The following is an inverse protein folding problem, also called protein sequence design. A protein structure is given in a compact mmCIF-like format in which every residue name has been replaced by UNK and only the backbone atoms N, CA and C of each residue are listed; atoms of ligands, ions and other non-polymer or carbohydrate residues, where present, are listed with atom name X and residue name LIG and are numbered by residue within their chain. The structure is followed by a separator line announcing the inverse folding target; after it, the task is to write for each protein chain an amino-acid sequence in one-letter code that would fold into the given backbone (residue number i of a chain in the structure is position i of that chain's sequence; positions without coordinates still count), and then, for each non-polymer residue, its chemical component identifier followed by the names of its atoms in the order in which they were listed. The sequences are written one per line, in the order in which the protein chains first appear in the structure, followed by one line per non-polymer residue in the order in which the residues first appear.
data_IF_136576186052
#
_entry.id   IF_136576186052
#
_cell.length_a   1.000
_cell.length_b   1.000
_cell.length_c   1.000
_cell.angle_alpha   90.00
_cell.angle_beta   90.00
_cell.angle_gamma   90.00
#
_symmetry.space_group_name_H-M   'P 1'
#
loop_
_entity.id
_entity.type
_entity.pdbx_description
1 polymer ?
2 non-polymer ?
3 non-polymer ?
4 non-polymer ?
5 water ?
#
# COMPACT_ATOMS: atom_id res chain seq x y z
N UNK A 4 -4.14 -27.53 -4.47
CA UNK A 4 -3.57 -27.29 -3.09
C UNK A 4 -2.18 -26.64 -2.97
N UNK A 5 -1.34 -26.68 -3.98
CA UNK A 5 0.04 -26.19 -3.90
C UNK A 5 0.30 -24.94 -4.69
N UNK A 6 1.11 -24.04 -4.14
CA UNK A 6 1.53 -22.87 -4.86
C UNK A 6 2.82 -23.22 -5.61
N UNK A 7 3.24 -22.40 -6.56
CA UNK A 7 4.52 -22.58 -7.26
C UNK A 7 5.70 -22.66 -6.31
N UNK A 8 6.67 -23.50 -6.63
CA UNK A 8 7.83 -23.69 -5.80
C UNK A 8 8.61 -22.38 -5.54
N UNK A 9 8.57 -21.47 -6.49
CA UNK A 9 9.25 -20.22 -6.42
C UNK A 9 8.35 -19.04 -6.01
N UNK A 10 7.17 -19.36 -5.47
CA UNK A 10 6.22 -18.28 -5.12
C UNK A 10 6.86 -17.41 -4.05
N UNK A 11 6.58 -16.14 -4.07
CA UNK A 11 7.07 -15.23 -3.05
C UNK A 11 6.10 -15.22 -1.85
N UNK A 12 6.64 -15.42 -0.68
CA UNK A 12 5.84 -15.45 0.57
C UNK A 12 6.44 -14.43 1.52
N UNK A 13 5.67 -13.41 1.84
CA UNK A 13 6.14 -12.36 2.72
C UNK A 13 5.16 -11.74 3.64
N UNK A 14 5.63 -10.75 4.36
CA UNK A 14 4.78 -9.81 5.05
C UNK A 14 5.24 -8.41 4.76
N UNK A 15 4.36 -7.47 5.02
CA UNK A 15 4.53 -6.07 4.58
C UNK A 15 4.44 -5.09 5.72
N UNK A 16 5.21 -4.02 5.61
CA UNK A 16 5.11 -2.84 6.50
C UNK A 16 5.34 -1.58 5.65
N UNK A 17 5.26 -0.42 6.29
CA UNK A 17 5.59 0.90 5.73
C UNK A 17 6.38 1.65 6.78
N UNK A 18 7.27 2.54 6.33
CA UNK A 18 8.22 3.18 7.20
C UNK A 18 7.57 3.97 8.32
N UNK A 19 6.64 4.89 7.99
CA UNK A 19 6.11 5.70 9.04
C UNK A 19 5.33 4.86 10.04
N UNK A 20 4.76 3.76 9.63
CA UNK A 20 3.96 2.93 10.50
C UNK A 20 4.78 2.16 11.54
N UNK A 21 6.04 1.89 11.24
CA UNK A 21 6.85 1.05 12.13
C UNK A 21 8.14 1.66 12.68
N UNK A 22 8.76 2.60 11.96
CA UNK A 22 10.22 2.89 12.22
C UNK A 22 10.48 3.66 13.52
N UNK A 23 9.64 4.62 13.82
CA UNK A 23 9.98 5.59 14.88
C UNK A 23 11.25 6.35 14.52
N UNK A 24 11.97 6.79 15.55
CA UNK A 24 13.21 7.51 15.33
C UNK A 24 13.01 8.65 14.32
N UNK A 25 11.98 9.45 14.56
CA UNK A 25 11.49 10.40 13.57
C UNK A 25 12.47 11.59 13.38
N UNK A 26 13.29 11.85 14.35
CA UNK A 26 14.25 12.97 14.21
C UNK A 26 15.70 12.47 14.08
N UNK A 27 15.89 11.17 14.02
CA UNK A 27 17.24 10.61 14.09
C UNK A 27 17.94 10.62 12.77
N UNK A 28 19.25 10.82 12.85
CA UNK A 28 20.13 10.70 11.68
C UNK A 28 19.70 11.53 10.48
N UNK A 29 19.35 12.76 10.75
CA UNK A 29 19.04 13.74 9.71
C UNK A 29 17.67 13.63 9.08
N UNK A 30 16.79 12.74 9.56
CA UNK A 30 15.39 12.63 8.96
C UNK A 30 14.65 13.96 8.99
N UNK A 31 14.02 14.34 7.89
CA UNK A 31 13.24 15.53 7.79
C UNK A 31 11.81 15.31 8.29
N UNK A 32 10.99 16.34 8.24
CA UNK A 32 9.59 16.24 8.66
C UNK A 32 8.75 15.77 7.47
N UNK A 33 7.88 14.77 7.68
CA UNK A 33 6.94 14.30 6.66
C UNK A 33 5.57 14.87 6.93
N UNK A 34 4.70 14.83 5.94
CA UNK A 34 3.32 15.20 6.20
C UNK A 34 2.60 14.40 7.30
N UNK A 35 3.02 13.17 7.55
CA UNK A 35 2.42 12.37 8.63
C UNK A 35 2.98 12.74 10.00
N UNK A 36 4.18 13.29 10.08
CA UNK A 36 4.63 13.91 11.35
C UNK A 36 3.73 15.09 11.66
N UNK A 37 3.52 15.98 10.68
CA UNK A 37 2.69 17.15 10.87
C UNK A 37 1.29 16.74 11.25
N UNK A 38 0.73 15.77 10.55
CA UNK A 38 -0.68 15.43 10.68
C UNK A 38 -0.93 14.72 11.96
N UNK A 39 -0.03 13.76 12.33
CA UNK A 39 -0.20 13.05 13.60
C UNK A 39 0.01 13.95 14.82
N UNK A 40 0.81 14.99 14.65
CA UNK A 40 1.00 15.97 15.74
C UNK A 40 -0.04 17.08 15.74
N UNK A 41 -1.05 16.97 14.89
CA UNK A 41 -2.13 17.90 14.90
C UNK A 41 -3.27 17.25 15.75
N UNK A 42 -3.66 17.94 16.87
CA UNK A 42 -4.70 17.45 17.73
C UNK A 42 -5.97 17.09 16.98
N UNK A 43 -6.51 15.90 17.25
CA UNK A 43 -7.75 15.47 16.70
C UNK A 43 -7.69 14.64 15.45
N UNK A 44 -6.52 14.62 14.79
CA UNK A 44 -6.42 13.86 13.56
C UNK A 44 -6.33 12.36 13.77
N UNK A 45 -5.73 11.94 14.84
CA UNK A 45 -5.53 10.52 15.10
C UNK A 45 -6.46 10.10 16.18
N UNK A 46 -7.12 8.95 16.05
CA UNK A 46 -8.20 8.60 16.99
C UNK A 46 -7.81 8.50 18.44
N UNK A 47 -6.58 8.06 18.72
CA UNK A 47 -6.18 7.70 20.04
C UNK A 47 -5.03 8.52 20.54
N UNK A 48 -4.72 9.63 19.91
CA UNK A 48 -3.69 10.51 20.49
C UNK A 48 -2.23 10.07 20.26
N UNK A 49 -2.04 9.06 19.40
CA UNK A 49 -0.74 8.51 19.24
C UNK A 49 -0.15 9.12 17.96
N UNK A 50 1.14 8.89 17.77
CA UNK A 50 1.89 9.35 16.58
C UNK A 50 2.80 8.22 16.14
N UNK A 51 3.52 8.45 15.04
CA UNK A 51 4.56 7.53 14.68
C UNK A 51 5.95 7.86 15.27
N UNK A 52 6.00 8.64 16.35
CA UNK A 52 7.25 9.05 16.88
C UNK A 52 8.13 7.87 17.32
N UNK A 53 7.53 6.84 17.92
CA UNK A 53 8.20 5.64 18.32
C UNK A 53 7.72 4.44 17.49
N UNK A 54 6.39 4.29 17.43
CA UNK A 54 5.78 3.20 16.66
C UNK A 54 6.37 1.87 17.12
N UNK A 55 6.96 1.08 16.24
CA UNK A 55 7.55 -0.19 16.62
C UNK A 55 9.05 -0.08 16.89
N UNK A 56 9.57 1.11 16.74
CA UNK A 56 11.04 1.38 16.83
C UNK A 56 11.84 0.54 15.86
N UNK A 57 11.29 0.25 14.69
CA UNK A 57 11.92 -0.61 13.76
C UNK A 57 13.18 0.07 13.11
N UNK A 58 13.33 1.36 13.24
CA UNK A 58 14.57 2.01 12.84
C UNK A 58 15.74 1.35 13.60
N UNK A 59 15.55 1.10 14.89
CA UNK A 59 16.55 0.43 15.71
C UNK A 59 16.35 -1.06 15.79
N UNK A 60 15.13 -1.58 15.61
CA UNK A 60 14.78 -2.95 15.88
C UNK A 60 14.41 -3.73 14.66
N UNK A 61 14.89 -3.34 13.48
CA UNK A 61 14.61 -4.15 12.29
C UNK A 61 15.21 -5.54 12.34
N UNK A 62 16.25 -5.74 13.15
CA UNK A 62 16.78 -7.06 13.42
C UNK A 62 15.73 -7.98 14.00
N UNK A 63 14.93 -7.46 14.92
CA UNK A 63 13.86 -8.20 15.52
C UNK A 63 12.81 -8.51 14.50
N UNK A 64 12.53 -7.56 13.60
CA UNK A 64 11.63 -7.82 12.50
C UNK A 64 12.12 -8.95 11.63
N UNK A 65 13.43 -8.93 11.30
CA UNK A 65 13.99 -10.00 10.50
C UNK A 65 13.89 -11.36 11.23
N UNK A 66 14.11 -11.37 12.52
CA UNK A 66 13.91 -12.52 13.35
C UNK A 66 12.48 -13.10 13.22
N UNK A 67 11.49 -12.23 13.18
CA UNK A 67 10.09 -12.67 12.97
C UNK A 67 9.92 -13.30 11.60
N UNK A 68 10.40 -12.62 10.56
CA UNK A 68 10.22 -13.10 9.21
C UNK A 68 10.87 -14.47 9.06
N UNK A 69 12.05 -14.66 9.68
CA UNK A 69 12.74 -15.95 9.66
C UNK A 69 11.93 -17.02 10.41
N UNK A 70 11.43 -16.66 11.57
CA UNK A 70 10.65 -17.60 12.40
C UNK A 70 9.42 -18.06 11.62
N UNK A 71 8.87 -17.16 10.80
CA UNK A 71 7.70 -17.46 9.97
C UNK A 71 8.01 -18.23 8.72
N UNK A 72 9.29 -18.38 8.37
CA UNK A 72 9.64 -19.10 7.19
C UNK A 72 9.41 -18.36 5.89
N UNK A 73 9.26 -17.04 5.98
CA UNK A 73 9.04 -16.19 4.82
C UNK A 73 10.29 -16.14 3.89
N UNK A 74 10.09 -15.81 2.63
CA UNK A 74 11.24 -15.62 1.75
C UNK A 74 11.34 -14.21 1.20
N UNK A 75 10.51 -13.30 1.67
CA UNK A 75 10.51 -11.94 1.19
C UNK A 75 9.94 -10.97 2.24
N UNK A 76 10.29 -9.68 2.14
CA UNK A 76 9.82 -8.68 3.05
C UNK A 76 9.50 -7.46 2.27
N UNK A 77 8.27 -7.02 2.30
CA UNK A 77 7.86 -5.76 1.66
C UNK A 77 7.93 -4.68 2.70
N UNK A 78 8.70 -3.63 2.41
CA UNK A 78 8.85 -2.50 3.34
C UNK A 78 9.04 -1.24 2.49
N UNK A 79 8.94 -0.10 3.09
CA UNK A 79 9.16 1.14 2.37
C UNK A 79 10.38 1.90 2.85
N UNK A 80 10.97 2.66 1.95
CA UNK A 80 12.00 3.64 2.29
C UNK A 80 11.34 4.97 2.55
N UNK A 81 11.72 5.66 3.66
CA UNK A 81 11.18 6.97 3.99
C UNK A 81 11.93 8.06 3.18
N UNK A 82 11.22 8.68 2.26
CA UNK A 82 11.76 9.84 1.49
C UNK A 82 12.39 10.85 2.44
N UNK A 83 11.75 11.13 3.57
CA UNK A 83 12.34 12.10 4.49
C UNK A 83 13.69 11.73 5.06
N UNK A 84 14.05 10.45 5.09
CA UNK A 84 15.35 10.06 5.49
C UNK A 84 16.37 10.25 4.36
N UNK A 85 15.92 10.23 3.12
CA UNK A 85 16.79 10.19 1.95
C UNK A 85 17.04 11.59 1.43
N UNK A 86 15.98 12.37 1.31
CA UNK A 86 16.06 13.80 0.86
C UNK A 86 15.23 14.57 1.87
N UNK A 87 15.85 14.98 3.00
CA UNK A 87 15.10 15.53 4.09
C UNK A 87 14.31 16.80 3.74
N UNK A 88 14.82 17.59 2.76
CA UNK A 88 14.10 18.79 2.31
C UNK A 88 13.14 18.49 1.22
N UNK A 89 13.02 17.24 0.80
CA UNK A 89 12.13 16.82 -0.28
C UNK A 89 12.74 17.00 -1.64
N UNK A 90 13.20 18.24 -1.93
CA UNK A 90 13.93 18.57 -3.15
C UNK A 90 15.18 19.21 -2.61
N UNK A 91 16.30 18.59 -2.81
CA UNK A 91 17.54 19.11 -2.25
C UNK A 91 18.54 17.99 -2.14
N UNK A 92 19.54 18.20 -1.24
CA UNK A 92 20.62 17.25 -1.10
C UNK A 92 20.16 15.89 -0.54
N UNK A 93 20.93 14.84 -0.79
CA UNK A 93 20.64 13.58 -0.17
C UNK A 93 21.20 13.55 1.22
N UNK A 94 20.79 12.58 2.01
CA UNK A 94 21.26 12.38 3.34
C UNK A 94 21.91 10.99 3.29
N UNK A 95 23.23 10.92 3.20
CA UNK A 95 23.89 9.63 3.00
C UNK A 95 23.60 8.74 4.21
N UNK A 96 23.45 9.31 5.41
CA UNK A 96 23.16 8.48 6.59
C UNK A 96 21.85 7.68 6.43
N UNK A 97 20.90 8.28 5.75
CA UNK A 97 19.57 7.57 5.44
C UNK A 97 19.75 6.45 4.51
N UNK A 98 20.50 6.70 3.42
CA UNK A 98 20.79 5.65 2.46
C UNK A 98 21.62 4.53 3.08
N UNK A 99 22.60 4.87 3.90
CA UNK A 99 23.40 3.83 4.61
C UNK A 99 22.53 2.94 5.54
N UNK A 100 21.58 3.54 6.21
CA UNK A 100 20.67 2.77 7.00
C UNK A 100 19.96 1.68 6.22
N UNK A 101 19.35 2.05 5.09
CA UNK A 101 18.61 1.09 4.33
C UNK A 101 19.56 0.10 3.63
N UNK A 102 20.76 0.57 3.31
CA UNK A 102 21.81 -0.32 2.78
C UNK A 102 22.13 -1.45 3.73
N UNK A 103 22.35 -1.14 4.99
CA UNK A 103 22.57 -2.13 6.01
C UNK A 103 21.35 -3.08 6.18
N UNK A 104 20.15 -2.48 6.17
CA UNK A 104 18.94 -3.28 6.27
C UNK A 104 18.76 -4.24 5.14
N UNK A 105 19.01 -3.77 3.91
CA UNK A 105 19.03 -4.63 2.73
C UNK A 105 20.03 -5.80 2.84
N UNK A 106 21.24 -5.50 3.24
CA UNK A 106 22.28 -6.54 3.44
C UNK A 106 21.84 -7.52 4.51
N UNK A 107 21.27 -7.03 5.57
CA UNK A 107 20.76 -7.93 6.60
C UNK A 107 19.65 -8.83 6.09
N UNK A 108 18.71 -8.30 5.31
CA UNK A 108 17.69 -9.12 4.70
C UNK A 108 18.20 -10.20 3.78
N UNK A 109 19.12 -9.83 2.89
CA UNK A 109 19.70 -10.77 1.98
C UNK A 109 20.46 -11.84 2.72
N UNK A 110 21.20 -11.46 3.73
CA UNK A 110 21.92 -12.42 4.58
C UNK A 110 20.99 -13.42 5.20
N UNK A 111 19.77 -13.00 5.50
CA UNK A 111 18.77 -13.89 6.06
C UNK A 111 17.92 -14.69 5.02
N UNK A 112 18.23 -14.49 3.77
CA UNK A 112 17.50 -15.17 2.71
C UNK A 112 16.16 -14.55 2.41
N UNK A 113 15.97 -13.29 2.72
CA UNK A 113 14.72 -12.60 2.50
C UNK A 113 14.86 -11.59 1.37
N UNK A 114 14.11 -11.75 0.32
CA UNK A 114 14.17 -10.82 -0.81
C UNK A 114 13.49 -9.51 -0.45
N UNK A 115 14.19 -8.39 -0.57
CA UNK A 115 13.53 -7.11 -0.28
C UNK A 115 12.60 -6.67 -1.40
N UNK A 116 11.36 -6.35 -1.11
CA UNK A 116 10.44 -5.82 -2.10
C UNK A 116 10.20 -4.39 -1.64
N UNK A 117 10.85 -3.42 -2.26
CA UNK A 117 10.91 -2.07 -1.68
C UNK A 117 9.86 -1.17 -2.29
N UNK A 118 9.09 -0.49 -1.46
CA UNK A 118 8.22 0.58 -1.85
C UNK A 118 8.94 1.91 -1.67
N UNK A 119 8.98 2.72 -2.74
CA UNK A 119 9.62 4.05 -2.60
C UNK A 119 8.72 5.07 -1.90
N UNK A 120 7.40 5.09 -2.18
CA UNK A 120 6.50 6.05 -1.61
C UNK A 120 5.33 5.39 -0.90
N UNK A 121 5.38 5.36 0.41
CA UNK A 121 4.27 4.87 1.23
C UNK A 121 3.82 5.98 2.16
N UNK A 122 3.52 7.17 1.56
CA UNK A 122 2.65 8.23 2.07
C UNK A 122 3.33 9.33 2.83
N UNK A 123 4.63 9.17 3.06
CA UNK A 123 5.40 10.02 3.91
C UNK A 123 6.06 11.13 3.12
N UNK A 124 5.24 11.93 2.43
CA UNK A 124 5.75 13.11 1.68
C UNK A 124 6.51 14.06 2.56
N UNK A 125 7.72 14.48 2.14
CA UNK A 125 8.41 15.52 2.93
C UNK A 125 7.59 16.77 3.05
N UNK A 126 7.47 17.31 4.27
CA UNK A 126 6.63 18.45 4.52
C UNK A 126 7.02 19.69 3.69
N UNK A 127 8.33 19.91 3.41
CA UNK A 127 8.68 21.13 2.59
C UNK A 127 8.04 21.07 1.20
N UNK A 128 7.78 19.87 0.66
CA UNK A 128 7.09 19.76 -0.57
C UNK A 128 5.62 20.08 -0.43
N UNK A 129 4.99 19.61 0.66
CA UNK A 129 3.63 19.95 0.95
C UNK A 129 3.50 21.47 1.15
N UNK A 130 4.50 22.09 1.75
CA UNK A 130 4.47 23.56 1.84
C UNK A 130 4.31 24.27 0.49
N UNK A 131 4.70 23.60 -0.57
CA UNK A 131 4.57 24.14 -1.93
C UNK A 131 3.48 23.42 -2.75
N UNK A 132 2.48 22.91 -2.05
CA UNK A 132 1.24 22.31 -2.51
C UNK A 132 1.34 20.81 -2.55
N UNK A 133 2.51 20.23 -2.33
CA UNK A 133 2.60 18.78 -2.28
C UNK A 133 2.18 18.13 -3.57
N UNK A 134 1.33 17.10 -3.52
CA UNK A 134 0.92 16.42 -4.75
C UNK A 134 -0.05 17.28 -5.58
N UNK A 135 -0.39 18.45 -5.07
CA UNK A 135 -1.08 19.45 -5.87
C UNK A 135 -0.18 20.17 -6.83
N UNK A 136 1.10 19.89 -6.78
CA UNK A 136 2.05 20.52 -7.70
C UNK A 136 2.81 19.57 -8.54
N UNK A 137 2.90 19.85 -9.83
CA UNK A 137 3.67 19.04 -10.76
C UNK A 137 5.10 18.89 -10.42
N UNK A 138 5.69 19.91 -9.77
CA UNK A 138 7.07 19.86 -9.42
C UNK A 138 7.32 18.67 -8.49
N UNK A 139 6.35 18.35 -7.64
CA UNK A 139 6.51 17.19 -6.72
C UNK A 139 6.72 15.90 -7.47
N UNK A 140 6.06 15.71 -8.60
CA UNK A 140 6.32 14.58 -9.49
C UNK A 140 7.75 14.50 -9.97
N UNK A 141 8.30 15.66 -10.37
CA UNK A 141 9.68 15.69 -10.80
C UNK A 141 10.67 15.33 -9.75
N UNK A 142 10.49 15.85 -8.56
CA UNK A 142 11.44 15.56 -7.49
C UNK A 142 11.24 14.14 -6.93
N UNK A 143 10.01 13.59 -7.02
CA UNK A 143 9.82 12.14 -6.65
C UNK A 143 10.72 11.31 -7.54
N UNK A 144 10.74 11.62 -8.82
CA UNK A 144 11.53 10.87 -9.77
C UNK A 144 13.01 10.94 -9.50
N UNK A 145 13.45 12.11 -9.00
CA UNK A 145 14.85 12.33 -8.63
C UNK A 145 15.23 11.50 -7.40
N UNK A 146 14.33 11.47 -6.44
CA UNK A 146 14.44 10.60 -5.25
C UNK A 146 14.55 9.12 -5.66
N UNK A 147 13.65 8.68 -6.57
CA UNK A 147 13.68 7.33 -7.06
C UNK A 147 15.02 6.96 -7.69
N UNK A 148 15.57 7.89 -8.48
CA UNK A 148 16.87 7.73 -9.10
C UNK A 148 17.97 7.46 -8.10
N UNK A 149 18.07 8.34 -7.10
CA UNK A 149 19.08 8.28 -6.06
C UNK A 149 19.06 6.95 -5.32
N UNK A 150 17.86 6.47 -4.98
CA UNK A 150 17.72 5.26 -4.19
C UNK A 150 18.16 4.06 -5.01
N UNK A 151 17.69 3.95 -6.24
CA UNK A 151 18.05 2.86 -7.12
C UNK A 151 19.54 2.84 -7.47
N UNK A 152 20.15 4.00 -7.61
CA UNK A 152 21.59 4.03 -7.83
C UNK A 152 22.34 3.37 -6.70
N UNK A 153 21.92 3.60 -5.45
CA UNK A 153 22.63 3.03 -4.31
C UNK A 153 22.27 1.62 -3.95
N UNK A 154 20.98 1.25 -4.09
CA UNK A 154 20.54 -0.01 -3.68
C UNK A 154 20.14 -1.00 -4.79
N UNK A 155 20.13 -0.54 -6.04
CA UNK A 155 19.65 -1.36 -7.15
C UNK A 155 20.65 -2.44 -7.59
N UNK A 156 21.85 -2.45 -7.00
CA UNK A 156 22.76 -3.58 -7.19
C UNK A 156 22.30 -4.83 -6.41
N UNK A 157 21.41 -4.63 -5.45
CA UNK A 157 20.95 -5.69 -4.56
C UNK A 157 19.43 -5.91 -4.56
N UNK A 158 18.66 -4.88 -4.79
CA UNK A 158 17.22 -4.98 -4.87
C UNK A 158 16.76 -4.96 -6.32
N UNK A 159 16.11 -6.03 -6.77
CA UNK A 159 15.59 -6.06 -8.14
C UNK A 159 14.12 -5.58 -8.19
N UNK A 160 13.36 -5.78 -7.12
CA UNK A 160 11.88 -5.57 -7.18
C UNK A 160 11.51 -4.31 -6.42
N UNK A 161 11.03 -3.33 -7.15
CA UNK A 161 10.67 -2.04 -6.67
C UNK A 161 9.24 -1.67 -7.04
N UNK A 162 8.56 -1.00 -6.10
CA UNK A 162 7.29 -0.31 -6.39
C UNK A 162 7.51 1.13 -6.22
N UNK A 163 7.00 1.91 -7.16
CA UNK A 163 7.06 3.35 -7.03
C UNK A 163 6.16 3.87 -5.89
N UNK A 164 4.84 3.72 -6.08
CA UNK A 164 3.85 4.20 -5.17
C UNK A 164 3.12 3.05 -4.54
N UNK A 165 2.69 3.30 -3.31
CA UNK A 165 1.65 2.50 -2.65
C UNK A 165 0.36 3.23 -2.58
N UNK A 166 -0.71 2.69 -3.18
CA UNK A 166 -2.06 3.17 -2.93
C UNK A 166 -2.28 4.68 -3.22
N UNK A 167 -2.05 5.10 -4.45
CA UNK A 167 -2.27 6.49 -4.83
C UNK A 167 -3.69 6.97 -4.60
N UNK A 168 -4.70 6.04 -4.64
CA UNK A 168 -6.05 6.48 -4.33
C UNK A 168 -6.11 7.00 -2.91
N UNK A 169 -5.43 6.36 -1.95
CA UNK A 169 -5.44 6.88 -0.61
C UNK A 169 -4.76 8.25 -0.52
N UNK A 170 -3.56 8.33 -1.06
CA UNK A 170 -2.77 9.55 -0.97
C UNK A 170 -3.55 10.73 -1.58
N UNK A 171 -4.22 10.48 -2.72
CA UNK A 171 -4.93 11.57 -3.38
C UNK A 171 -6.25 11.86 -2.69
N UNK A 172 -7.12 10.85 -2.58
CA UNK A 172 -8.49 11.08 -2.06
C UNK A 172 -8.63 11.14 -0.58
N UNK A 173 -7.96 10.27 0.22
CA UNK A 173 -8.04 10.44 1.67
C UNK A 173 -7.18 11.63 2.11
N UNK A 174 -6.12 11.89 1.40
CA UNK A 174 -5.20 12.98 1.78
C UNK A 174 -5.62 14.38 1.38
N UNK A 175 -6.30 14.52 0.25
CA UNK A 175 -6.62 15.84 -0.27
C UNK A 175 -8.10 16.10 -0.55
N UNK A 176 -8.94 15.08 -0.56
CA UNK A 176 -10.39 15.25 -0.78
C UNK A 176 -11.15 15.03 0.49
N UNK A 177 -10.96 13.91 1.17
CA UNK A 177 -11.77 13.58 2.34
C UNK A 177 -11.13 14.09 3.62
N UNK A 178 -9.86 14.41 3.55
CA UNK A 178 -9.12 15.01 4.72
C UNK A 178 -8.80 14.07 5.86
N UNK A 179 -8.97 12.78 5.67
CA UNK A 179 -8.70 11.88 6.82
C UNK A 179 -7.29 11.34 6.93
N UNK A 180 -6.52 11.45 5.87
CA UNK A 180 -5.07 11.16 5.86
C UNK A 180 -4.29 12.47 5.60
N UNK A 181 -3.00 12.45 5.92
CA UNK A 181 -2.13 13.56 5.65
C UNK A 181 -2.12 13.86 4.15
N UNK A 182 -2.04 15.15 3.70
CA UNK A 182 -1.97 16.27 4.63
C UNK A 182 -3.26 16.78 5.28
N UNK A 183 -4.41 16.28 4.83
CA UNK A 183 -5.69 16.55 5.49
C UNK A 183 -6.51 17.63 4.77
N UNK A 184 -6.26 17.82 3.47
CA UNK A 184 -7.11 18.78 2.70
C UNK A 184 -8.43 18.18 2.34
N UNK A 185 -9.39 19.04 1.98
CA UNK A 185 -10.78 18.66 1.75
C UNK A 185 -11.27 19.38 0.53
N UNK A 186 -10.71 19.06 -0.59
CA UNK A 186 -11.16 19.66 -1.87
C UNK A 186 -11.03 18.66 -2.99
N UNK A 187 -12.16 18.39 -3.67
CA UNK A 187 -12.19 17.43 -4.75
C UNK A 187 -11.20 17.72 -5.83
N UNK A 188 -11.19 18.98 -6.27
CA UNK A 188 -10.29 19.35 -7.28
C UNK A 188 -8.82 19.10 -6.93
N UNK A 189 -8.46 19.39 -5.72
CA UNK A 189 -7.09 19.16 -5.31
C UNK A 189 -6.79 17.62 -5.25
N UNK A 190 -7.79 16.85 -4.83
CA UNK A 190 -7.64 15.37 -4.80
C UNK A 190 -7.39 14.82 -6.20
N UNK A 191 -8.15 15.32 -7.18
CA UNK A 191 -7.97 14.89 -8.53
C UNK A 191 -6.68 15.33 -9.15
N UNK A 192 -6.25 16.58 -8.87
CA UNK A 192 -4.96 17.02 -9.28
C UNK A 192 -3.82 16.16 -8.70
N UNK A 193 -3.98 15.85 -7.42
CA UNK A 193 -3.01 14.99 -6.71
C UNK A 193 -2.91 13.62 -7.35
N UNK A 194 -4.07 13.10 -7.75
CA UNK A 194 -4.05 11.80 -8.45
C UNK A 194 -3.25 11.83 -9.71
N UNK A 195 -3.38 12.91 -10.49
CA UNK A 195 -2.61 13.01 -11.70
C UNK A 195 -1.13 13.20 -11.49
N UNK A 196 -0.75 14.05 -10.53
CA UNK A 196 0.64 14.21 -10.22
C UNK A 196 1.31 13.03 -9.59
N UNK A 197 0.55 12.25 -8.84
CA UNK A 197 1.06 10.98 -8.35
C UNK A 197 1.33 10.05 -9.51
N UNK A 198 0.36 9.91 -10.41
CA UNK A 198 0.54 9.10 -11.53
C UNK A 198 1.72 9.55 -12.41
N UNK A 199 1.84 10.87 -12.63
CA UNK A 199 2.95 11.42 -13.42
C UNK A 199 4.29 11.17 -12.72
N UNK A 200 4.34 11.35 -11.42
CA UNK A 200 5.53 11.00 -10.68
C UNK A 200 5.92 9.59 -10.79
N UNK A 201 4.94 8.67 -10.66
CA UNK A 201 5.19 7.29 -10.96
C UNK A 201 5.88 7.08 -12.32
N UNK A 202 5.32 7.65 -13.36
CA UNK A 202 5.81 7.40 -14.71
C UNK A 202 7.21 7.99 -14.94
N UNK A 203 7.46 9.16 -14.37
CA UNK A 203 8.78 9.78 -14.45
C UNK A 203 9.78 8.96 -13.70
N UNK A 204 9.34 8.41 -12.56
CA UNK A 204 10.23 7.60 -11.73
C UNK A 204 10.61 6.33 -12.39
N UNK A 205 9.69 5.64 -13.05
CA UNK A 205 9.98 4.44 -13.73
C UNK A 205 11.13 4.66 -14.72
N UNK A 206 10.98 5.71 -15.48
CA UNK A 206 12.00 6.04 -16.50
C UNK A 206 13.34 6.37 -15.88
N UNK A 207 13.31 7.15 -14.81
CA UNK A 207 14.53 7.51 -14.10
C UNK A 207 15.17 6.29 -13.52
N UNK A 208 14.37 5.43 -12.92
CA UNK A 208 14.93 4.24 -12.32
C UNK A 208 15.60 3.30 -13.30
N UNK A 209 15.04 3.17 -14.48
CA UNK A 209 15.62 2.26 -15.45
C UNK A 209 16.96 2.81 -15.90
N UNK A 210 17.06 4.12 -16.01
CA UNK A 210 18.34 4.74 -16.44
C UNK A 210 19.41 4.70 -15.35
N UNK A 211 18.99 4.79 -14.08
CA UNK A 211 19.88 4.89 -12.99
C UNK A 211 20.33 3.53 -12.52
N UNK A 212 19.62 2.46 -12.90
CA UNK A 212 19.83 1.15 -12.32
C UNK A 212 21.12 0.48 -12.78
N UNK A 213 21.82 -0.18 -11.86
CA UNK A 213 23.02 -0.92 -12.28
C UNK A 213 22.78 -2.28 -12.90
N UNK A 214 21.53 -2.76 -12.88
CA UNK A 214 21.12 -4.01 -13.47
C UNK A 214 19.63 -3.85 -13.83
N UNK A 215 19.09 -4.73 -14.66
CA UNK A 215 17.68 -4.64 -14.99
C UNK A 215 16.85 -4.80 -13.69
N UNK A 216 15.82 -4.00 -13.60
CA UNK A 216 14.90 -4.03 -12.46
C UNK A 216 13.58 -4.57 -12.81
N UNK A 217 12.83 -5.01 -11.80
CA UNK A 217 11.41 -5.41 -11.97
C UNK A 217 10.59 -4.37 -11.22
N UNK A 218 10.08 -3.39 -11.94
CA UNK A 218 9.41 -2.23 -11.39
C UNK A 218 7.90 -2.38 -11.51
N UNK A 219 7.19 -2.13 -10.40
CA UNK A 219 5.76 -2.04 -10.43
C UNK A 219 5.21 -0.84 -9.68
N UNK A 220 3.89 -0.84 -9.56
CA UNK A 220 3.15 0.10 -8.75
C UNK A 220 2.19 -0.77 -7.93
N UNK A 221 1.80 -0.26 -6.77
CA UNK A 221 0.86 -1.00 -5.90
C UNK A 221 -0.43 -0.19 -5.76
N UNK A 222 -1.54 -0.81 -6.17
CA UNK A 222 -2.84 -0.20 -6.12
C UNK A 222 -3.73 -0.93 -5.08
N UNK A 223 -4.52 -0.19 -4.34
CA UNK A 223 -5.64 -0.76 -3.55
C UNK A 223 -6.80 -0.88 -4.53
N UNK A 224 -7.31 -2.09 -4.71
CA UNK A 224 -8.43 -2.29 -5.57
C UNK A 224 -9.60 -2.82 -4.76
N UNK A 225 -10.80 -2.32 -5.05
CA UNK A 225 -11.98 -2.74 -4.33
C UNK A 225 -13.04 -3.19 -5.38
N UNK A 226 -13.22 -4.49 -5.51
CA UNK A 226 -14.22 -5.00 -6.45
C UNK A 226 -15.58 -4.51 -5.95
N UNK A 227 -16.38 -4.05 -6.89
CA UNK A 227 -17.59 -3.35 -6.60
C UNK A 227 -18.76 -4.04 -7.26
N UNK A 228 -19.88 -4.12 -6.54
CA UNK A 228 -21.05 -4.96 -6.95
C UNK A 228 -22.27 -4.11 -6.66
N UNK A 229 -23.17 -3.96 -7.64
CA UNK A 229 -24.40 -3.22 -7.34
C UNK A 229 -25.31 -4.02 -6.42
N UNK A 230 -25.97 -3.36 -5.49
CA UNK A 230 -26.90 -3.98 -4.56
C UNK A 230 -28.12 -4.54 -5.30
N UNK A 231 -28.54 -3.92 -6.39
CA UNK A 231 -29.58 -4.50 -7.23
C UNK A 231 -29.20 -4.27 -8.70
N UNK A 232 -29.98 -4.81 -9.62
CA UNK A 232 -29.73 -4.52 -11.03
C UNK A 232 -30.44 -3.31 -11.55
N UNK A 233 -30.93 -2.44 -10.66
CA UNK A 233 -31.58 -1.23 -11.13
C UNK A 233 -30.56 -0.38 -11.89
N UNK A 234 -31.02 0.44 -12.85
CA UNK A 234 -30.05 1.38 -13.49
C UNK A 234 -29.33 2.30 -12.51
N UNK A 235 -30.06 2.70 -11.43
CA UNK A 235 -29.53 3.59 -10.43
C UNK A 235 -28.38 2.90 -9.69
N UNK A 236 -28.62 1.69 -9.21
CA UNK A 236 -27.57 0.98 -8.42
C UNK A 236 -26.41 0.50 -9.28
N UNK A 237 -26.71 0.08 -10.50
CA UNK A 237 -25.62 -0.31 -11.43
C UNK A 237 -24.73 0.85 -11.77
N UNK A 238 -25.30 2.04 -12.02
CA UNK A 238 -24.52 3.19 -12.33
C UNK A 238 -23.72 3.62 -11.08
N UNK A 239 -24.30 3.47 -9.88
CA UNK A 239 -23.58 3.83 -8.64
C UNK A 239 -22.33 2.89 -8.50
N UNK A 240 -22.53 1.60 -8.73
CA UNK A 240 -21.42 0.67 -8.79
C UNK A 240 -20.38 1.05 -9.78
N UNK A 241 -20.76 1.42 -10.99
CA UNK A 241 -19.78 1.87 -12.00
C UNK A 241 -19.00 3.14 -11.57
N UNK A 242 -19.68 4.07 -10.95
CA UNK A 242 -19.06 5.30 -10.52
C UNK A 242 -18.04 4.98 -9.42
N UNK A 243 -18.42 4.14 -8.45
CA UNK A 243 -17.47 3.80 -7.38
C UNK A 243 -16.27 3.04 -7.96
N UNK A 244 -16.54 2.08 -8.86
CA UNK A 244 -15.47 1.32 -9.55
C UNK A 244 -14.52 2.22 -10.31
N UNK A 245 -15.08 3.30 -10.93
CA UNK A 245 -14.23 4.25 -11.62
C UNK A 245 -13.42 5.11 -10.66
N UNK A 246 -14.02 5.55 -9.58
CA UNK A 246 -13.44 6.49 -8.61
C UNK A 246 -12.24 5.82 -7.93
N UNK A 247 -12.35 4.52 -7.63
CA UNK A 247 -11.28 3.79 -6.94
C UNK A 247 -10.33 3.07 -7.88
N UNK A 248 -10.91 2.28 -8.78
CA UNK A 248 -10.15 1.36 -9.57
C UNK A 248 -9.70 1.85 -10.94
N UNK A 249 -10.67 2.15 -11.81
CA UNK A 249 -10.35 2.43 -13.19
C UNK A 249 -9.66 3.76 -13.36
N UNK A 250 -9.89 4.69 -12.47
CA UNK A 250 -9.18 5.98 -12.58
C UNK A 250 -7.69 5.79 -12.61
N UNK A 251 -7.16 4.77 -11.89
CA UNK A 251 -5.75 4.48 -11.92
C UNK A 251 -5.37 3.42 -12.93
N UNK A 252 -6.12 2.29 -12.98
CA UNK A 252 -5.79 1.25 -13.93
C UNK A 252 -5.76 1.68 -15.39
N UNK A 253 -6.76 2.46 -15.80
CA UNK A 253 -6.82 2.81 -17.26
C UNK A 253 -5.63 3.62 -17.78
N UNK A 254 -5.23 4.68 -17.06
CA UNK A 254 -4.08 5.45 -17.56
C UNK A 254 -2.81 4.72 -17.49
N UNK A 255 -2.63 3.91 -16.45
CA UNK A 255 -1.49 3.08 -16.38
C UNK A 255 -1.45 2.08 -17.57
N UNK A 256 -2.62 1.63 -18.00
CA UNK A 256 -2.69 0.65 -19.09
C UNK A 256 -2.60 1.34 -20.48
N UNK A 257 -2.40 2.65 -20.51
CA UNK A 257 -2.36 3.42 -21.80
C UNK A 257 -3.71 3.74 -22.40
N UNK A 258 -4.79 3.68 -21.60
CA UNK A 258 -6.14 3.87 -22.09
C UNK A 258 -6.66 5.25 -21.74
N UNK A 259 -5.79 6.14 -21.25
CA UNK A 259 -6.23 7.46 -20.79
C UNK A 259 -7.06 7.35 -19.49
N UNK A 260 -7.59 8.46 -19.04
CA UNK A 260 -8.51 8.40 -17.94
C UNK A 260 -9.87 7.91 -18.46
N UNK A 261 -10.63 7.20 -17.62
CA UNK A 261 -11.93 6.74 -18.09
C UNK A 261 -12.89 7.88 -18.36
N UNK A 262 -13.45 7.90 -19.59
CA UNK A 262 -14.26 9.00 -20.06
C UNK A 262 -15.51 9.18 -19.27
N UNK A 263 -16.12 8.06 -18.79
CA UNK A 263 -17.28 8.23 -17.94
C UNK A 263 -16.97 9.02 -16.72
N UNK A 264 -15.79 8.85 -16.14
CA UNK A 264 -15.46 9.52 -14.91
C UNK A 264 -15.05 10.96 -15.18
N UNK A 265 -14.34 11.20 -16.26
CA UNK A 265 -14.07 12.56 -16.72
C UNK A 265 -15.39 13.38 -16.85
N UNK A 266 -16.43 12.80 -17.47
CA UNK A 266 -17.69 13.48 -17.62
C UNK A 266 -18.37 13.70 -16.31
N UNK A 267 -18.31 12.71 -15.41
CA UNK A 267 -18.90 12.85 -14.10
C UNK A 267 -18.20 13.93 -13.26
N UNK A 268 -16.86 13.98 -13.34
CA UNK A 268 -16.10 14.93 -12.50
C UNK A 268 -16.24 16.37 -13.04
N UNK A 269 -16.47 16.48 -14.33
CA UNK A 269 -16.65 17.75 -14.98
C UNK A 269 -15.44 18.65 -14.77
N UNK A 270 -15.75 19.83 -14.26
CA UNK A 270 -14.76 20.90 -14.06
C UNK A 270 -13.68 20.56 -12.99
N UNK A 271 -13.98 19.61 -12.11
CA UNK A 271 -12.97 19.16 -11.13
C UNK A 271 -11.88 18.25 -11.71
N UNK A 272 -12.09 17.69 -12.91
CA UNK A 272 -11.08 16.86 -13.52
C UNK A 272 -9.80 17.62 -13.75
N UNK A 273 -8.64 16.95 -13.63
CA UNK A 273 -7.35 17.61 -13.85
C UNK A 273 -7.10 17.81 -15.33
N UNK A 274 -6.20 18.71 -15.66
CA UNK A 274 -5.77 18.96 -17.04
C UNK A 274 -4.65 17.99 -17.48
N UNK A 275 -4.99 17.03 -18.33
CA UNK A 275 -4.11 15.90 -18.61
C UNK A 275 -3.79 15.85 -20.08
N UNK A 276 -2.65 16.43 -20.45
CA UNK A 276 -2.21 16.40 -21.83
C UNK A 276 -1.73 15.00 -22.24
N UNK A 277 -1.70 14.74 -23.56
CA UNK A 277 -1.26 13.43 -24.07
C UNK A 277 0.16 13.06 -23.66
N UNK A 278 1.05 14.06 -23.57
CA UNK A 278 2.42 13.80 -23.15
C UNK A 278 2.50 13.20 -21.69
N UNK A 279 1.72 13.76 -20.79
CA UNK A 279 1.65 13.26 -19.39
C UNK A 279 1.12 11.82 -19.44
N UNK A 280 0.08 11.57 -20.22
CA UNK A 280 -0.46 10.18 -20.32
C UNK A 280 0.51 9.16 -20.87
N UNK A 281 1.36 9.56 -21.81
CA UNK A 281 2.36 8.68 -22.28
C UNK A 281 3.37 8.32 -21.19
N UNK A 282 3.76 9.31 -20.41
CA UNK A 282 4.71 9.06 -19.31
C UNK A 282 4.08 8.17 -18.22
N UNK A 283 2.83 8.44 -17.92
CA UNK A 283 2.09 7.65 -16.87
C UNK A 283 2.05 6.20 -17.27
N UNK A 284 1.92 5.94 -18.57
CA UNK A 284 1.91 4.56 -19.05
C UNK A 284 3.26 3.82 -19.26
N UNK A 285 4.36 4.33 -18.72
CA UNK A 285 5.65 3.72 -18.80
C UNK A 285 5.53 2.23 -18.47
N UNK A 286 6.05 1.35 -19.34
CA UNK A 286 5.85 -0.09 -19.18
C UNK A 286 6.35 -0.60 -17.80
N UNK A 287 5.50 -1.34 -17.13
CA UNK A 287 5.82 -2.01 -15.82
C UNK A 287 6.15 -3.47 -15.96
N UNK A 288 6.91 -3.99 -15.02
CA UNK A 288 7.19 -5.38 -14.95
C UNK A 288 6.22 -6.20 -14.14
N UNK A 289 5.46 -5.53 -13.28
CA UNK A 289 4.46 -6.20 -12.45
C UNK A 289 3.50 -5.19 -11.89
N UNK A 290 2.37 -5.68 -11.35
CA UNK A 290 1.41 -4.86 -10.67
C UNK A 290 1.13 -5.49 -9.30
N UNK A 291 1.19 -4.69 -8.24
CA UNK A 291 0.78 -5.15 -6.91
C UNK A 291 -0.64 -4.75 -6.59
N UNK A 292 -1.39 -5.71 -6.01
CA UNK A 292 -2.72 -5.46 -5.57
C UNK A 292 -2.78 -5.51 -4.07
N UNK A 293 -3.32 -4.48 -3.44
CA UNK A 293 -3.67 -4.51 -2.04
C UNK A 293 -5.20 -4.78 -1.95
N UNK A 294 -5.56 -5.88 -1.32
CA UNK A 294 -6.96 -6.35 -1.28
C UNK A 294 -7.41 -6.55 0.14
N UNK A 295 -8.50 -5.88 0.49
CA UNK A 295 -9.12 -6.02 1.80
C UNK A 295 -10.59 -6.31 1.74
N UNK A 296 -11.34 -5.57 0.93
CA UNK A 296 -12.81 -5.65 1.04
C UNK A 296 -13.45 -5.39 -0.34
N UNK A 297 -14.74 -5.65 -0.42
CA UNK A 297 -15.54 -5.27 -1.58
C UNK A 297 -16.28 -4.01 -1.32
N UNK A 298 -17.03 -3.53 -2.31
CA UNK A 298 -18.01 -2.47 -2.07
C UNK A 298 -19.31 -2.96 -2.70
N UNK A 299 -20.34 -3.21 -1.90
CA UNK A 299 -21.66 -3.49 -2.42
C UNK A 299 -22.38 -2.15 -2.42
N UNK A 300 -22.59 -1.59 -3.60
CA UNK A 300 -22.99 -0.21 -3.76
C UNK A 300 -24.52 -0.01 -4.01
N UNK A 301 -25.07 0.97 -3.32
CA UNK A 301 -26.42 1.53 -3.63
C UNK A 301 -26.27 2.98 -4.02
N UNK A 302 -27.14 3.47 -4.92
CA UNK A 302 -27.13 4.83 -5.31
C UNK A 302 -27.38 5.73 -4.05
N UNK A 303 -26.68 6.83 -3.98
CA UNK A 303 -26.78 7.77 -2.86
C UNK A 303 -26.66 9.18 -3.41
N UNK A 304 -27.75 9.65 -4.01
CA UNK A 304 -27.70 10.94 -4.77
C UNK A 304 -27.33 12.13 -3.86
N UNK A 305 -27.67 12.06 -2.58
CA UNK A 305 -27.36 13.14 -1.63
C UNK A 305 -26.00 13.06 -0.96
N UNK A 306 -25.20 12.07 -1.27
CA UNK A 306 -23.89 11.94 -0.66
C UNK A 306 -22.90 12.70 -1.51
N UNK A 307 -21.70 12.91 -0.97
CA UNK A 307 -20.67 13.50 -1.77
C UNK A 307 -20.24 12.48 -2.88
N UNK A 308 -19.51 12.99 -3.86
CA UNK A 308 -18.99 12.18 -4.97
C UNK A 308 -18.20 10.98 -4.41
N UNK A 309 -18.39 9.71 -4.87
CA UNK A 309 -19.14 9.38 -6.10
C UNK A 309 -20.59 9.00 -5.97
N UNK A 310 -21.28 9.53 -4.96
CA UNK A 310 -22.68 9.29 -4.78
C UNK A 310 -23.04 7.80 -4.79
N UNK A 311 -22.35 7.06 -3.94
CA UNK A 311 -22.58 5.64 -3.80
C UNK A 311 -22.21 5.23 -2.42
N UNK A 312 -23.11 4.56 -1.76
CA UNK A 312 -22.94 4.15 -0.37
C UNK A 312 -22.95 2.64 -0.27
N UNK A 313 -22.26 2.15 0.73
CA UNK A 313 -22.11 0.74 0.95
C UNK A 313 -23.35 0.20 1.60
N UNK A 314 -23.84 -0.92 1.13
CA UNK A 314 -24.92 -1.59 1.75
C UNK A 314 -24.35 -2.78 2.53
N UNK A 315 -24.37 -2.66 3.85
CA UNK A 315 -23.74 -3.69 4.72
C UNK A 315 -24.46 -5.00 4.64
N UNK A 316 -23.74 -6.10 4.79
CA UNK A 316 -24.36 -7.41 4.84
C UNK A 316 -24.02 -8.01 6.19
N UNK A 317 -25.01 -8.02 7.11
CA UNK A 317 -24.75 -8.55 8.49
C UNK A 317 -24.56 -10.02 8.56
N UNK A 318 -24.85 -10.78 7.52
CA UNK A 318 -24.58 -12.19 7.54
C UNK A 318 -23.13 -12.46 7.21
N UNK A 319 -22.43 -11.52 6.60
CA UNK A 319 -20.99 -11.74 6.39
C UNK A 319 -20.19 -11.49 7.69
N UNK A 320 -19.00 -12.11 7.81
CA UNK A 320 -18.14 -11.78 8.94
C UNK A 320 -17.61 -10.36 8.86
N UNK A 321 -17.38 -9.76 10.03
CA UNK A 321 -16.78 -8.46 10.17
C UNK A 321 -15.59 -8.52 11.08
N UNK A 322 -14.60 -7.71 10.80
CA UNK A 322 -13.36 -7.70 11.63
C UNK A 322 -13.49 -6.50 12.55
N UNK A 323 -12.40 -5.96 13.08
CA UNK A 323 -12.49 -4.73 13.84
C UNK A 323 -12.95 -3.55 13.02
N UNK A 324 -12.68 -3.56 11.72
CA UNK A 324 -12.93 -2.39 10.86
C UNK A 324 -13.46 -2.67 9.48
N UNK A 325 -13.61 -3.91 9.05
CA UNK A 325 -14.06 -4.21 7.70
C UNK A 325 -14.99 -5.39 7.60
N UNK A 326 -15.71 -5.44 6.48
CA UNK A 326 -16.45 -6.65 6.08
C UNK A 326 -15.54 -7.62 5.34
N UNK A 327 -15.71 -8.88 5.58
CA UNK A 327 -14.89 -9.94 4.97
C UNK A 327 -15.59 -10.52 3.73
N UNK A 328 -14.90 -10.55 2.60
CA UNK A 328 -15.46 -11.08 1.36
C UNK A 328 -14.35 -11.67 0.50
N UNK A 329 -13.97 -12.88 0.77
CA UNK A 329 -12.73 -13.40 0.15
C UNK A 329 -12.91 -13.56 -1.33
N UNK A 330 -14.15 -13.87 -1.77
CA UNK A 330 -14.40 -14.06 -3.20
C UNK A 330 -14.03 -12.86 -4.06
N UNK A 331 -14.04 -11.68 -3.47
CA UNK A 331 -13.65 -10.50 -4.16
C UNK A 331 -12.22 -10.50 -4.70
N UNK A 332 -11.33 -11.19 -4.00
CA UNK A 332 -9.92 -11.33 -4.42
C UNK A 332 -9.86 -12.12 -5.73
N UNK A 333 -10.60 -13.21 -5.81
CA UNK A 333 -10.66 -13.95 -7.07
C UNK A 333 -11.25 -13.07 -8.15
N UNK A 334 -12.36 -12.41 -7.85
CA UNK A 334 -13.02 -11.58 -8.91
C UNK A 334 -12.08 -10.52 -9.43
N UNK A 335 -11.36 -9.81 -8.54
CA UNK A 335 -10.58 -8.68 -9.06
C UNK A 335 -9.35 -9.19 -9.84
N UNK A 336 -8.75 -10.29 -9.41
CA UNK A 336 -7.66 -10.89 -10.16
C UNK A 336 -8.06 -11.44 -11.53
N UNK A 337 -9.20 -12.11 -11.58
CA UNK A 337 -9.71 -12.59 -12.86
C UNK A 337 -9.92 -11.43 -13.82
N UNK A 338 -10.43 -10.33 -13.30
CA UNK A 338 -10.64 -9.12 -14.11
C UNK A 338 -9.34 -8.55 -14.59
N UNK A 339 -8.34 -8.43 -13.69
CA UNK A 339 -7.03 -7.93 -14.15
C UNK A 339 -6.44 -8.79 -15.23
N UNK A 340 -6.49 -10.09 -15.02
CA UNK A 340 -5.86 -11.04 -15.92
C UNK A 340 -6.49 -10.95 -17.31
N UNK A 341 -7.78 -10.88 -17.36
CA UNK A 341 -8.50 -10.96 -18.64
C UNK A 341 -8.68 -9.62 -19.31
N UNK A 342 -8.74 -8.53 -18.51
CA UNK A 342 -9.21 -7.24 -19.01
C UNK A 342 -8.12 -6.16 -19.12
N UNK A 343 -6.97 -6.41 -18.50
CA UNK A 343 -5.91 -5.43 -18.41
C UNK A 343 -4.57 -6.10 -18.77
N UNK A 344 -3.52 -5.29 -19.07
CA UNK A 344 -2.28 -5.83 -19.63
C UNK A 344 -1.21 -6.16 -18.57
N UNK A 345 -1.49 -5.89 -17.28
CA UNK A 345 -0.42 -5.99 -16.30
C UNK A 345 -0.17 -7.44 -15.99
N UNK A 346 1.10 -7.83 -15.97
CA UNK A 346 1.46 -9.16 -15.54
C UNK A 346 2.97 -9.25 -15.37
N UNK A 347 3.48 -10.06 -14.48
CA UNK A 347 2.70 -10.81 -13.48
C UNK A 347 2.16 -9.90 -12.37
N UNK A 348 1.39 -10.50 -11.50
CA UNK A 348 0.72 -9.83 -10.42
C UNK A 348 1.25 -10.38 -9.06
N UNK A 349 1.26 -9.50 -8.08
CA UNK A 349 1.60 -9.87 -6.70
C UNK A 349 0.48 -9.35 -5.83
N UNK A 350 0.10 -10.08 -4.80
CA UNK A 350 -0.75 -9.55 -3.73
C UNK A 350 0.17 -8.90 -2.75
N UNK A 351 0.25 -7.58 -2.77
CA UNK A 351 1.23 -6.87 -1.97
C UNK A 351 0.73 -6.52 -0.54
N UNK A 352 -0.59 -6.58 -0.32
CA UNK A 352 -1.19 -6.54 1.03
C UNK A 352 -2.51 -7.35 1.03
N UNK A 353 -2.72 -8.04 2.13
CA UNK A 353 -3.96 -8.69 2.44
C UNK A 353 -3.87 -9.13 3.90
N UNK A 354 -4.90 -8.77 4.66
CA UNK A 354 -4.88 -8.98 6.07
C UNK A 354 -6.04 -8.33 6.79
N UNK A 355 -6.06 -8.42 8.11
CA UNK A 355 -7.16 -7.84 8.87
C UNK A 355 -6.79 -7.40 10.25
N UNK A 356 -7.68 -6.52 10.78
CA UNK A 356 -7.53 -6.00 12.10
C UNK A 356 -8.50 -6.61 13.06
N UNK A 357 -8.02 -6.91 14.25
CA UNK A 357 -8.86 -7.50 15.28
C UNK A 357 -8.46 -6.94 16.63
N UNK A 358 -9.33 -7.19 17.64
CA UNK A 358 -9.05 -6.68 18.99
C UNK A 358 -8.15 -7.63 19.72
N UNK A 359 -6.92 -7.78 19.24
CA UNK A 359 -6.02 -8.83 19.76
C UNK A 359 -5.59 -8.54 21.17
N UNK A 360 -5.45 -9.58 21.95
CA UNK A 360 -4.84 -9.50 23.28
C UNK A 360 -3.94 -10.69 23.52
N UNK A 361 -3.01 -10.53 24.45
CA UNK A 361 -2.23 -11.67 24.96
C UNK A 361 -3.07 -12.45 25.92
N UNK A 362 -3.30 -13.74 25.67
CA UNK A 362 -4.14 -14.56 26.57
C UNK A 362 -3.31 -15.02 27.75
N UNK A 363 -3.96 -15.73 28.71
CA UNK A 363 -3.27 -16.17 29.91
C UNK A 363 -2.10 -17.06 29.60
N UNK A 364 -2.21 -17.89 28.56
CA UNK A 364 -1.11 -18.78 28.19
C UNK A 364 0.05 -18.09 27.50
N UNK A 365 -0.14 -16.85 27.08
CA UNK A 365 0.92 -16.09 26.43
C UNK A 365 0.74 -15.92 24.92
N UNK A 366 -0.09 -16.73 24.30
CA UNK A 366 -0.35 -16.66 22.88
C UNK A 366 -1.40 -15.60 22.57
N UNK A 367 -1.57 -15.33 21.28
CA UNK A 367 -2.65 -14.47 20.81
C UNK A 367 -3.55 -15.33 19.92
N UNK A 368 -4.74 -15.65 20.40
CA UNK A 368 -5.60 -16.56 19.71
C UNK A 368 -6.51 -15.83 18.74
N UNK A 369 -5.99 -15.53 17.56
CA UNK A 369 -6.70 -14.73 16.57
C UNK A 369 -7.22 -15.61 15.48
N UNK A 370 -8.13 -16.51 15.84
CA UNK A 370 -8.69 -17.46 14.89
C UNK A 370 -9.33 -16.83 13.67
N UNK A 371 -9.97 -15.70 13.85
CA UNK A 371 -10.62 -15.05 12.76
C UNK A 371 -9.58 -14.60 11.70
N UNK A 372 -8.40 -14.24 12.18
CA UNK A 372 -7.33 -13.86 11.23
C UNK A 372 -6.77 -15.06 10.52
N UNK A 373 -6.60 -16.18 11.22
CA UNK A 373 -6.21 -17.42 10.58
C UNK A 373 -7.22 -17.78 9.49
N UNK A 374 -8.50 -17.76 9.85
CA UNK A 374 -9.57 -18.11 8.88
C UNK A 374 -9.55 -17.12 7.68
N UNK A 375 -9.28 -15.83 7.97
CA UNK A 375 -9.15 -14.84 6.93
C UNK A 375 -8.05 -15.23 5.91
N UNK A 376 -6.87 -15.58 6.39
CA UNK A 376 -5.80 -16.04 5.52
C UNK A 376 -6.17 -17.30 4.74
N UNK A 377 -6.70 -18.28 5.43
CA UNK A 377 -7.05 -19.52 4.81
C UNK A 377 -8.05 -19.29 3.69
N UNK A 378 -9.04 -18.46 3.97
CA UNK A 378 -10.04 -18.19 2.92
C UNK A 378 -9.49 -17.44 1.70
N UNK A 379 -8.64 -16.43 1.96
CA UNK A 379 -8.10 -15.68 0.83
C UNK A 379 -7.08 -16.50 0.04
N UNK A 380 -6.30 -17.34 0.70
CA UNK A 380 -5.31 -18.15 -0.01
C UNK A 380 -6.07 -19.18 -0.90
N UNK A 381 -7.22 -19.65 -0.45
CA UNK A 381 -8.04 -20.57 -1.29
C UNK A 381 -8.48 -19.87 -2.57
N UNK A 382 -8.89 -18.60 -2.45
CA UNK A 382 -9.23 -17.82 -3.63
C UNK A 382 -8.06 -17.61 -4.56
N UNK A 383 -6.88 -17.44 -3.99
CA UNK A 383 -5.69 -17.35 -4.84
C UNK A 383 -5.42 -18.64 -5.61
N UNK A 384 -5.64 -19.77 -4.96
CA UNK A 384 -5.54 -21.07 -5.67
C UNK A 384 -6.51 -21.14 -6.88
N UNK A 385 -7.74 -20.69 -6.65
CA UNK A 385 -8.71 -20.61 -7.72
C UNK A 385 -8.24 -19.70 -8.83
N UNK A 386 -7.65 -18.54 -8.48
CA UNK A 386 -7.23 -17.58 -9.48
C UNK A 386 -6.07 -18.17 -10.31
N UNK A 387 -5.16 -18.84 -9.63
CA UNK A 387 -4.04 -19.50 -10.28
C UNK A 387 -4.56 -20.57 -11.24
N UNK A 388 -5.61 -21.26 -10.85
CA UNK A 388 -6.21 -22.30 -11.73
C UNK A 388 -6.75 -21.71 -13.00
N UNK A 389 -7.31 -20.50 -12.89
CA UNK A 389 -7.84 -19.77 -14.03
C UNK A 389 -6.77 -19.10 -14.90
N UNK A 390 -5.52 -19.30 -14.57
CA UNK A 390 -4.40 -18.81 -15.39
C UNK A 390 -3.87 -17.45 -14.96
N UNK A 391 -4.38 -16.89 -13.84
CA UNK A 391 -3.90 -15.57 -13.40
C UNK A 391 -2.39 -15.72 -13.07
N UNK A 392 -1.56 -14.81 -13.58
CA UNK A 392 -0.09 -14.95 -13.43
C UNK A 392 0.41 -14.38 -12.09
N UNK A 393 -0.04 -14.96 -10.97
CA UNK A 393 0.22 -14.48 -9.65
C UNK A 393 1.53 -15.04 -9.17
N UNK A 394 2.41 -14.21 -8.71
CA UNK A 394 3.77 -14.63 -8.32
C UNK A 394 4.15 -14.47 -6.85
N UNK A 395 3.26 -13.89 -6.04
CA UNK A 395 3.58 -13.78 -4.62
C UNK A 395 2.45 -13.23 -3.80
N UNK A 396 2.59 -13.36 -2.49
CA UNK A 396 1.55 -12.95 -1.54
C UNK A 396 2.28 -12.35 -0.35
N UNK A 397 1.89 -11.16 0.08
CA UNK A 397 2.41 -10.51 1.29
C UNK A 397 1.26 -10.23 2.24
N UNK A 398 1.37 -10.77 3.44
CA UNK A 398 0.39 -10.46 4.48
C UNK A 398 0.62 -9.04 4.98
N UNK A 399 -0.45 -8.25 5.10
CA UNK A 399 -0.43 -7.00 5.86
C UNK A 399 -0.93 -7.32 7.27
N UNK A 400 -0.17 -7.15 8.33
CA UNK A 400 1.19 -6.63 8.39
C UNK A 400 2.06 -7.62 9.10
N UNK A 401 3.39 -7.47 8.95
CA UNK A 401 4.29 -8.29 9.77
C UNK A 401 4.01 -8.14 11.25
N UNK A 402 3.71 -6.94 11.66
CA UNK A 402 3.46 -6.69 13.07
C UNK A 402 2.49 -5.53 13.27
N UNK A 403 1.84 -5.51 14.46
CA UNK A 403 0.93 -4.39 14.77
C UNK A 403 1.68 -3.09 14.70
N UNK A 404 1.06 -2.04 14.22
CA UNK A 404 1.78 -0.81 14.01
C UNK A 404 0.89 0.41 14.07
N UNK A 405 1.44 1.58 13.69
CA UNK A 405 0.67 2.80 13.67
C UNK A 405 -0.22 2.82 12.41
N UNK A 406 -1.51 2.58 12.60
CA UNK A 406 -2.46 2.41 11.50
C UNK A 406 -3.12 3.77 11.22
N UNK A 407 -2.25 4.69 10.82
CA UNK A 407 -2.70 5.95 10.23
C UNK A 407 -3.71 6.65 11.10
N UNK A 408 -4.85 7.08 10.60
CA UNK A 408 -5.78 7.88 11.43
C UNK A 408 -6.36 7.09 12.63
N UNK A 409 -6.18 5.76 12.67
CA UNK A 409 -6.66 4.99 13.83
C UNK A 409 -5.54 4.83 14.85
N UNK A 410 -4.34 5.26 14.53
CA UNK A 410 -3.23 5.17 15.45
C UNK A 410 -2.86 3.77 15.78
N UNK A 411 -2.28 3.58 16.98
CA UNK A 411 -1.88 2.25 17.42
C UNK A 411 -3.03 1.39 17.76
N UNK A 412 -4.25 1.97 17.76
CA UNK A 412 -5.40 1.24 18.20
C UNK A 412 -5.93 0.15 17.30
N UNK A 413 -5.47 0.05 16.06
CA UNK A 413 -6.04 -0.88 15.15
C UNK A 413 -4.94 -1.87 14.66
N UNK A 414 -4.99 -3.08 15.23
CA UNK A 414 -3.89 -4.09 15.14
C UNK A 414 -4.10 -5.00 13.92
N UNK A 415 -3.23 -4.84 12.92
CA UNK A 415 -3.22 -5.66 11.69
C UNK A 415 -2.14 -6.72 11.63
N UNK A 416 -1.29 -6.85 12.64
CA UNK A 416 -0.17 -7.73 12.54
C UNK A 416 -0.52 -9.21 12.53
N UNK A 417 0.37 -9.99 11.94
CA UNK A 417 0.43 -11.43 12.24
C UNK A 417 1.36 -11.66 13.43
N UNK A 418 2.09 -10.65 13.85
CA UNK A 418 2.79 -10.58 15.12
C UNK A 418 2.22 -9.43 15.95
N UNK A 419 2.03 -9.68 17.24
CA UNK A 419 1.55 -8.67 18.21
C UNK A 419 2.71 -7.78 18.58
N UNK A 420 2.45 -6.48 18.65
CA UNK A 420 3.46 -5.54 19.18
C UNK A 420 3.00 -4.98 20.51
N UNK A 421 3.79 -5.16 21.54
CA UNK A 421 3.58 -4.44 22.80
C UNK A 421 4.20 -3.05 22.64
N UNK A 422 3.35 -2.02 22.57
CA UNK A 422 3.86 -0.71 22.21
C UNK A 422 4.56 -0.01 23.38
N UNK A 423 4.37 -0.55 24.57
CA UNK A 423 5.12 -0.02 25.78
C UNK A 423 6.52 -0.58 25.89
N UNK A 424 6.70 -1.86 25.64
CA UNK A 424 7.98 -2.57 25.83
C UNK A 424 8.68 -2.78 24.51
N UNK A 425 7.90 -2.70 23.44
CA UNK A 425 8.33 -2.97 22.07
C UNK A 425 8.61 -4.46 21.83
N UNK A 426 8.21 -5.35 22.74
CA UNK A 426 8.32 -6.77 22.49
C UNK A 426 7.33 -7.17 21.40
N UNK A 427 7.76 -8.00 20.47
CA UNK A 427 6.89 -8.63 19.46
C UNK A 427 6.68 -10.12 19.80
N UNK A 428 5.50 -10.64 19.51
CA UNK A 428 5.21 -12.02 19.70
C UNK A 428 4.38 -12.51 18.54
N UNK A 429 4.63 -13.72 18.05
CA UNK A 429 3.89 -14.20 16.87
C UNK A 429 2.48 -14.64 17.30
N UNK A 430 1.48 -14.20 16.55
CA UNK A 430 0.10 -14.60 16.82
C UNK A 430 -0.16 -15.97 16.28
N UNK A 431 -1.25 -16.59 16.74
CA UNK A 431 -1.63 -17.88 16.14
C UNK A 431 -1.75 -17.89 14.63
N UNK A 432 -2.27 -16.84 14.03
CA UNK A 432 -2.39 -16.78 12.59
C UNK A 432 -1.02 -16.79 11.93
N UNK A 433 -0.06 -16.17 12.60
CA UNK A 433 1.34 -16.19 12.14
C UNK A 433 1.88 -17.58 12.14
N UNK A 434 1.69 -18.32 13.23
CA UNK A 434 2.14 -19.71 13.25
C UNK A 434 1.42 -20.56 12.17
N UNK A 435 0.15 -20.27 11.91
CA UNK A 435 -0.55 -20.98 10.85
C UNK A 435 0.12 -20.70 9.48
N UNK A 436 0.34 -19.41 9.15
CA UNK A 436 1.08 -19.08 7.92
C UNK A 436 2.43 -19.77 7.84
N UNK A 437 3.17 -19.77 8.98
CA UNK A 437 4.45 -20.48 9.00
C UNK A 437 4.32 -21.94 8.51
N UNK A 438 3.42 -22.64 9.13
CA UNK A 438 3.24 -24.07 8.88
C UNK A 438 2.63 -24.33 7.51
N UNK A 439 1.76 -23.44 7.04
CA UNK A 439 1.23 -23.50 5.73
C UNK A 439 2.32 -23.31 4.67
N UNK A 440 3.11 -22.26 4.84
CA UNK A 440 4.22 -21.96 3.96
C UNK A 440 5.25 -23.07 3.95
N UNK A 441 5.55 -23.65 5.11
CA UNK A 441 6.55 -24.73 5.22
C UNK A 441 6.06 -25.96 4.44
N UNK A 442 4.78 -26.22 4.51
CA UNK A 442 4.11 -27.28 3.67
C UNK A 442 4.30 -27.03 2.15
N UNK A 443 4.34 -25.76 1.75
CA UNK A 443 4.46 -25.37 0.35
C UNK A 443 5.85 -25.47 -0.15
X LIG B 1 -19.74 -2.25 -12.29
X LIG B 1 -18.51 -2.97 -11.80
X LIG B 1 -18.77 -4.39 -11.29
X LIG B 1 -19.99 -5.19 -11.78
X LIG B 1 -17.56 -5.22 -10.98
X LIG B 1 -17.68 -6.67 -10.68
X LIG B 1 -16.64 -7.26 -9.71
X LIG B 1 -15.06 -7.26 -10.45
X LIG B 1 -15.23 -8.10 -11.60
X LIG B 1 -14.12 -7.77 -9.53
X LIG B 1 -14.74 -5.84 -10.84
X LIG B 1 -21.10 -4.45 -12.55
X LIG B 1 -21.08 -2.93 -12.40
X LIG C 1 -16.93 -9.77 14.21
X LIG D 1 20.12 2.16 13.66
X LIG D 1 19.57 0.90 13.28
X LIG D 1 20.60 2.88 12.43
X LIG D 1 20.70 2.12 11.23
X LIG E 1 0.49 14.94 19.75
X LIG E 1 0.67 14.52 21.15
X LIG E 1 -1.01 15.10 19.47
X LIG E 1 -1.83 13.97 19.87
#
# INVERSE_FOLDING_TARGET
MAGERFPADFVWGAATAAYQIEGAVREDGRGVSIWDTFSHTPGKIADGTTGDVACDSYHRYGEDIGLLNALGMNAYRFSIAWPRIVPLGAGPINQAGLDHYSRMVDALLGAGLQPFVTLYHWDLPQPLEDRLGWGSRATATVFAEYADIVVRQLGDRVTHWATLNEPWCSAMLGYYLGVHAPGHTDLKRGLEASHNLLLGHGLAVQAMRAAAPQPLQIGIVLGLTPTYPASDSPEDVAAARRFDGFVNRWFLDPLAGRGYPQDMLDYYGAAAPQANPEDLTQIAAPLDWLGVNYYERMRAVDAPDASLPQAQRLDDPDLPHTADREVYPEGLYDILLRLHNDYPFRPLYITENGCALHDEIAEDGGIHDGQRQAFFEAHLAQLQRALAAGVPLKGYFAWSLLDNFEWAMGLSMRYGICYTNFETLERRIKDSGYWLRDFIAGQRGKLAALEHHHHHH
NHE C3' C2' C1' C6' N C1 C2 S O1 O2 O3 C5' C4'
NA NA
EDO C1 O1 C2 O2
EDO C1 O1 C2 O2
#
